data_IF_271883413667
#
_entry.id   IF_271883413667
#
_cell.length_a   1.000
_cell.length_b   1.000
_cell.length_c   1.000
_cell.angle_alpha   90.00
_cell.angle_beta   90.00
_cell.angle_gamma   90.00
#
_symmetry.space_group_name_H-M   'P 1'
#
loop_
_entity.id
_entity.type
_entity.pdbx_description
1 polymer ?
#
# COMPACT_ATOMS: atom_id res chain seq x y z
N UNK A 1 20.75 10.05 13.52
CA UNK A 1 20.68 9.62 11.80
C UNK A 1 19.66 8.13 11.72
N UNK A 2 18.19 8.47 11.22
CA UNK A 2 17.47 7.05 11.05
C UNK A 2 17.09 6.93 9.45
N UNK A 3 17.42 5.43 8.85
CA UNK A 3 16.95 4.80 7.38
C UNK A 3 15.57 4.23 7.82
N UNK A 4 15.07 4.26 9.51
CA UNK A 4 13.89 3.64 9.90
C UNK A 4 12.96 3.93 9.07
N UNK A 5 11.80 3.09 8.46
CA UNK A 5 10.82 3.56 7.97
C UNK A 5 9.46 3.86 8.80
N UNK A 6 9.19 5.18 8.58
CA UNK A 6 8.05 5.27 9.34
C UNK A 6 6.39 5.62 9.15
N UNK A 7 6.81 4.64 7.86
CA UNK A 7 4.71 4.39 7.44
C UNK A 7 5.01 3.34 6.55
N UNK A 8 3.74 2.60 6.23
CA UNK A 8 3.90 1.53 5.25
C UNK A 8 2.65 1.38 4.45
N UNK A 9 2.96 0.44 3.29
CA UNK A 9 1.70 0.32 2.66
C UNK A 9 1.82 -0.74 2.26
N UNK A 10 1.03 -1.51 1.65
CA UNK A 10 1.01 -2.61 1.46
C UNK A 10 -0.10 -3.13 -0.09
N UNK A 11 0.68 -3.73 -1.26
CA UNK A 11 0.22 -4.67 -2.16
C UNK A 11 -0.51 -5.96 -1.82
N UNK A 12 -1.57 -5.87 -1.55
CA UNK A 12 -2.34 -7.16 -1.52
C UNK A 12 -2.66 -7.53 -3.35
N UNK A 13 -2.23 -8.66 -3.33
CA UNK A 13 -2.05 -9.33 -4.75
C UNK A 13 -2.86 -10.68 -4.72
N UNK A 14 -3.40 -11.01 -5.89
CA UNK A 14 -4.45 -12.03 -5.65
C UNK A 14 -4.68 -11.47 -7.53
N UNK A 15 -4.84 -13.19 -8.21
CA UNK A 15 -5.11 -13.65 -9.49
C UNK A 15 -4.49 -12.47 -10.53
N UNK A 16 -3.25 -12.41 -10.06
CA UNK A 16 -2.18 -11.20 -10.75
C UNK A 16 -3.01 -9.74 -11.18
N UNK A 17 -4.34 -9.28 -9.75
CA UNK A 17 -4.01 -7.97 -10.21
C UNK A 17 -3.70 -7.54 -8.12
N UNK A 18 -3.78 -6.31 -8.35
CA UNK A 18 -3.57 -5.63 -7.22
C UNK A 18 -4.70 -4.70 -6.30
N UNK A 19 -5.06 -4.48 -5.33
CA UNK A 19 -5.81 -4.18 -4.74
C UNK A 19 -5.48 -2.59 -4.81
N UNK A 20 -6.54 -1.53 -5.29
CA UNK A 20 -5.76 0.13 -5.19
C UNK A 20 -7.29 0.44 -4.65
N UNK A 21 -6.97 1.84 -3.69
CA UNK A 21 -7.88 2.38 -3.37
C UNK A 21 -7.53 3.69 -3.57
N UNK A 22 -8.95 4.43 -3.84
CA UNK A 22 -8.48 5.54 -4.11
C UNK A 22 -9.18 6.76 -2.96
N UNK A 23 -8.27 7.72 -2.46
CA UNK A 23 -7.92 8.60 -1.37
C UNK A 23 -9.14 9.64 -1.57
N UNK A 24 -9.85 9.67 -0.38
CA UNK A 24 -11.21 10.66 -0.16
C UNK A 24 -10.96 12.05 -0.04
N UNK A 25 -9.43 12.09 0.78
CA UNK A 25 -9.21 13.60 1.28
C UNK A 25 -7.79 13.58 1.15
N UNK A 26 -7.18 14.75 0.87
CA UNK A 26 -5.38 15.51 1.27
C UNK A 26 -4.93 14.49 1.81
N UNK A 27 -3.77 14.45 2.25
CA UNK A 27 -3.00 14.60 1.18
C UNK A 27 -3.71 13.77 -0.20
N UNK A 28 -2.93 14.21 -1.57
CA UNK A 28 -3.80 12.87 -2.79
C UNK A 28 -4.53 12.45 -2.70
N UNK A 29 -5.61 13.20 -2.68
CA UNK A 29 -7.26 13.44 -2.94
C UNK A 29 -7.12 12.87 -4.32
N UNK A 30 -8.12 11.65 -4.47
CA UNK A 30 -8.87 11.35 -5.72
C UNK A 30 -7.51 10.55 -6.66
N UNK A 31 -6.61 10.50 -5.59
CA UNK A 31 -5.61 9.63 -6.62
C UNK A 31 -5.88 8.32 -6.01
N UNK A 32 -5.48 7.16 -6.84
CA UNK A 32 -5.47 6.13 -6.36
C UNK A 32 -3.78 5.75 -5.91
N UNK A 33 -3.53 4.34 -5.23
CA UNK A 33 -2.91 3.98 -4.67
C UNK A 33 -2.83 3.25 -3.55
N UNK A 34 -1.93 2.50 -2.52
CA UNK A 34 -1.76 1.09 -2.20
C UNK A 34 -2.37 1.52 -0.97
N UNK A 35 -2.87 0.63 -0.03
CA UNK A 35 -3.13 1.04 1.51
C UNK A 35 -2.03 1.06 2.30
N UNK A 36 -2.26 2.23 3.43
CA UNK A 36 -0.86 1.97 4.12
C UNK A 36 -1.27 3.60 4.42
N UNK A 37 -0.38 4.21 5.72
CA UNK A 37 -0.13 5.38 6.74
C UNK A 37 1.01 5.20 7.79
N UNK A 38 0.78 6.01 8.43
CA UNK A 38 2.01 6.65 9.42
C UNK A 38 1.94 5.28 10.57
N UNK A 39 3.33 4.93 10.65
CA UNK A 39 3.63 4.27 12.34
C UNK A 39 3.10 4.69 13.89
N UNK A 40 2.47 4.44 14.48
CA UNK A 40 2.43 5.13 15.62
C UNK A 40 3.44 4.78 16.42
N UNK A 41 3.71 5.45 17.56
CA UNK A 41 5.09 5.25 18.22
C UNK A 41 5.19 3.96 18.97
N UNK A 42 6.49 3.48 18.79
CA UNK A 42 7.38 1.78 19.34
C UNK A 42 6.01 1.04 18.56
N UNK A 43 5.59 1.18 17.66
CA UNK A 43 5.10 0.35 16.29
C UNK A 43 5.97 -0.08 15.29
N UNK A 44 6.25 -1.59 15.47
CA UNK A 44 7.22 -2.17 14.44
C UNK A 44 6.26 -1.60 12.91
N UNK A 45 7.00 -1.84 11.96
CA UNK A 45 6.55 -1.41 10.71
C UNK A 45 5.76 -2.28 9.87
N UNK A 46 5.84 -3.28 10.15
CA UNK A 46 5.47 -4.65 10.26
C UNK A 46 3.62 -4.41 10.71
N UNK A 47 3.53 -4.25 11.92
CA UNK A 47 2.84 -3.72 12.85
C UNK A 47 1.50 -3.12 12.00
N UNK A 48 2.66 -1.78 11.93
CA UNK A 48 2.12 -0.56 11.52
C UNK A 48 1.04 -0.86 9.48
N UNK A 49 1.94 -1.96 9.16
CA UNK A 49 1.07 -2.15 7.64
C UNK A 49 0.29 -3.20 7.75
N UNK A 50 -0.07 -4.06 8.93
CA UNK A 50 -1.20 -4.98 9.23
C UNK A 50 -2.76 -3.87 9.72
N UNK A 51 -1.90 -3.11 10.75
CA UNK A 51 -3.23 -1.88 11.43
C UNK A 51 -3.76 -1.26 10.24
N UNK A 52 -3.46 -0.52 9.53
CA UNK A 52 -3.32 -0.21 8.20
C UNK A 52 -4.26 -0.44 7.58
N UNK A 53 -3.74 -1.58 7.16
CA UNK A 53 -4.70 -2.56 6.32
C UNK A 53 -6.23 -2.73 6.62
N UNK A 54 -6.11 -3.24 7.81
CA UNK A 54 -7.40 -3.34 8.62
C UNK A 54 -8.09 -2.35 9.25
N UNK A 55 -7.62 -1.43 9.39
CA UNK A 55 -8.58 -0.10 9.65
C UNK A 55 -8.78 0.68 8.31
N UNK A 56 -8.54 0.38 7.19
CA UNK A 56 -8.94 0.88 5.84
C UNK A 56 -10.01 0.03 5.39
N UNK A 57 -9.80 -1.34 5.21
CA UNK A 57 -10.17 -2.31 4.35
C UNK A 57 -11.20 -3.43 5.30
N UNK A 58 -10.97 -3.08 6.77
CA UNK A 58 -11.32 -4.86 7.12
C UNK A 58 -10.85 -5.44 6.77
N UNK A 59 -9.60 -5.88 6.27
CA UNK A 59 -8.59 -6.88 5.90
C UNK A 59 -7.87 -7.75 6.61
N UNK A 60 -7.42 -8.54 7.23
CA UNK A 60 -6.10 -9.29 7.75
C UNK A 60 -5.10 -9.66 6.83
N UNK A 61 -4.73 -9.03 6.96
CA UNK A 61 -3.17 -9.42 6.09
C UNK A 61 -1.96 -10.58 6.84
N UNK A 62 -1.58 -11.73 6.35
CA UNK A 62 -0.33 -11.89 6.72
C UNK A 62 0.85 -12.03 5.94
N UNK A 63 1.78 -12.87 5.94
CA UNK A 63 3.11 -12.88 5.89
C UNK A 63 3.45 -11.75 4.53
N UNK A 64 3.56 -10.98 5.34
CA UNK A 64 4.19 -9.37 4.95
C UNK A 64 5.64 -9.92 4.20
N UNK A 65 5.79 -9.53 2.65
CA UNK A 65 6.99 -9.58 2.18
C UNK A 65 7.41 -8.24 1.80
N UNK A 66 8.88 -7.83 1.97
CA UNK A 66 9.61 -6.67 1.93
C UNK A 66 9.24 -6.29 0.31
N UNK A 67 9.36 -5.28 -0.24
CA UNK A 67 9.41 -4.73 -1.20
C UNK A 67 10.62 -3.89 -1.37
N UNK A 68 10.28 -2.36 -1.00
CA UNK A 68 11.47 -1.11 -0.96
C UNK A 68 11.31 -0.66 0.17
N UNK A 69 11.56 0.36 0.28
CA UNK A 69 11.47 1.75 0.54
C UNK A 69 11.58 2.82 0.05
N UNK A 70 11.06 3.91 0.08
CA UNK A 70 10.54 4.72 -0.65
C UNK A 70 11.10 6.33 -0.13
N UNK A 71 11.36 7.12 0.06
CA UNK A 71 11.31 8.51 0.30
C UNK A 71 10.23 9.34 -0.45
N UNK A 72 9.25 10.19 0.43
CA UNK A 72 8.37 11.02 -0.40
C UNK A 72 7.99 11.96 0.79
N UNK A 73 8.10 13.04 -0.01
CA UNK A 73 7.73 14.11 1.11
C UNK A 73 8.71 15.05 0.78
N UNK A 74 8.02 16.42 1.49
CA UNK A 74 9.20 17.55 1.32
C UNK A 74 10.60 16.65 2.36
N UNK A 75 11.74 17.11 1.88
CA UNK A 75 13.00 16.48 2.63
C UNK A 75 13.10 14.99 2.95
N UNK A 76 12.31 14.40 2.04
CA UNK A 76 12.22 12.91 2.74
C UNK A 76 11.62 12.65 3.82
N UNK A 77 10.91 13.41 4.37
CA UNK A 77 9.76 13.64 5.65
C UNK A 77 8.88 11.92 5.76
N UNK A 78 9.08 11.21 4.64
CA UNK A 78 8.09 10.00 5.03
C UNK A 78 9.11 8.94 4.48
N UNK A 79 9.73 7.90 5.78
CA UNK A 79 9.82 7.02 4.38
C UNK A 79 8.98 5.78 4.71
N UNK A 80 8.30 5.72 3.26
CA UNK A 80 7.12 4.49 2.91
C UNK A 80 8.58 2.73 3.37
N UNK A 81 7.85 2.48 3.84
CA UNK A 81 8.19 1.18 3.57
C UNK A 81 6.86 -0.13 2.92
N UNK A 82 7.31 -0.34 1.57
CA UNK A 82 5.87 -1.30 1.02
C UNK A 82 5.84 -2.30 1.46
N UNK A 83 5.35 -3.29 1.31
CA UNK A 83 5.26 -4.86 1.42
C UNK A 83 4.03 -5.21 0.28
N UNK A 84 4.47 -6.74 0.21
CA UNK A 84 3.19 -7.15 -0.41
C UNK A 84 2.86 -8.54 0.29
N UNK A 85 1.56 -9.15 -0.73
CA UNK A 85 1.05 -10.31 0.33
C UNK A 85 0.27 -10.78 -0.77
N UNK A 86 -0.07 -12.21 -0.47
CA UNK A 86 -1.21 -13.04 -1.27
C UNK A 86 -1.74 -13.55 0.02
N UNK A 87 -1.48 -13.21 1.23
CA UNK A 87 -2.18 -13.93 2.45
C UNK A 87 -2.91 -13.16 2.94
N UNK A 88 -4.13 -12.82 2.71
CA UNK A 88 -5.07 -12.20 3.55
C UNK A 88 -6.65 -12.80 3.71
N UNK A 89 -7.33 -11.96 4.43
CA UNK A 89 -8.69 -12.74 4.49
C UNK A 89 -9.56 -11.55 4.82
N UNK A 90 -11.06 -11.46 4.86
CA UNK A 90 -12.02 -10.67 5.49
C UNK A 90 -12.56 -10.42 3.89
N UNK A 91 -13.59 -9.61 4.53
CA UNK A 91 -14.49 -8.88 3.16
C UNK A 91 -14.39 -7.01 3.42
N UNK A 92 -13.71 -6.42 2.21
CA UNK A 92 -13.57 -5.50 1.90
C UNK A 92 -14.52 -4.50 2.53
N UNK A 93 -14.48 -4.08 3.31
CA UNK A 93 -15.27 -2.73 4.42
C UNK A 93 -14.54 -1.23 4.36
N UNK A 94 -14.74 -0.55 3.06
CA UNK A 94 -13.71 0.90 3.13
C UNK A 94 -14.11 1.86 4.57
N UNK A 95 -12.92 2.36 4.58
CA UNK A 95 -13.55 2.90 5.63
C UNK A 95 -13.68 4.33 5.29
N UNK A 96 -14.13 5.76 5.96
CA UNK A 96 -14.37 7.03 5.47
C UNK A 96 -13.46 7.90 4.61
N UNK A 97 -12.03 7.38 4.62
CA UNK A 97 -10.69 7.57 4.24
C UNK A 97 -10.87 7.21 2.56
N UNK A 98 -11.85 6.41 2.29
CA UNK A 98 -11.39 5.73 0.92
C UNK A 98 -12.30 5.50 0.03
N UNK A 99 -12.53 6.46 -1.32
CA UNK A 99 -13.92 6.90 -2.28
C UNK A 99 -13.85 5.72 -2.68
N UNK A 100 -13.05 5.20 -3.14
CA UNK A 100 -13.22 4.00 -4.25
C UNK A 100 -12.39 2.73 -3.88
N UNK A 101 -12.49 1.25 -4.47
CA UNK A 101 -11.69 0.56 -4.33
C UNK A 101 -11.32 -0.10 -5.46
N UNK A 102 -10.75 -0.63 -6.43
CA UNK A 102 -10.47 -1.91 -7.22
C UNK A 102 -9.34 -2.72 -7.45
N UNK A 103 -9.37 -4.09 -7.75
CA UNK A 103 -8.73 -4.83 -8.39
C UNK A 103 -8.25 -4.74 -9.47
N UNK A 104 -7.11 -4.51 -10.10
CA UNK A 104 -6.14 -3.48 -11.17
C UNK A 104 -5.11 -4.71 -11.67
N UNK A 105 -4.99 -4.74 -12.82
CA UNK A 105 -4.27 -5.51 -13.37
C UNK A 105 -3.12 -4.64 -13.86
N UNK A 106 -1.42 -4.99 -14.08
CA UNK A 106 -0.81 -4.07 -13.97
C UNK A 106 -0.76 -3.24 -15.54
N UNK A 107 -1.39 -3.83 -16.61
CA UNK A 107 -2.05 -3.32 -17.87
C UNK A 107 -2.78 -2.41 -17.77
N UNK A 108 -3.69 -2.26 -16.72
CA UNK A 108 -4.64 -1.59 -16.46
C UNK A 108 -4.28 -0.57 -15.86
N UNK A 109 -3.05 -0.09 -15.01
CA UNK A 109 -2.54 1.48 -14.21
C UNK A 109 -2.33 2.52 -15.34
N UNK A 110 -1.59 2.37 -16.52
CA UNK A 110 -2.14 3.93 -17.03
C UNK A 110 -3.05 4.48 -17.23
N UNK A 111 -4.60 3.70 -17.07
CA UNK A 111 -5.68 4.38 -17.47
C UNK A 111 -6.13 5.31 -16.08
N UNK A 112 -5.45 5.23 -14.91
CA UNK A 112 -5.92 5.58 -13.51
C UNK A 112 -4.51 6.73 -13.20
N UNK A 113 -5.60 7.72 -12.79
CA UNK A 113 -4.41 8.90 -11.93
C UNK A 113 -3.92 8.13 -10.31
N UNK A 114 -2.84 8.26 -10.30
CA UNK A 114 -2.44 7.12 -9.10
C UNK A 114 -0.63 8.38 -8.27
N UNK A 115 -0.93 7.73 -7.23
CA UNK A 115 0.22 8.51 -6.83
C UNK A 115 1.79 8.38 -7.48
N UNK A 116 3.01 9.00 -7.18
CA UNK A 116 3.84 9.00 -7.74
C UNK A 116 4.88 7.90 -7.57
N UNK A 117 5.26 6.88 -8.99
CA UNK A 117 5.65 5.97 -9.32
C UNK A 117 5.23 4.54 -8.66
N UNK A 118 3.64 4.57 -8.84
CA UNK A 118 2.90 3.41 -8.47
C UNK A 118 3.26 2.32 -9.31
N UNK A 119 3.51 2.52 -10.58
CA UNK A 119 4.02 1.34 -11.64
C UNK A 119 5.42 0.92 -10.93
N UNK A 120 6.43 1.27 -10.83
CA UNK A 120 7.69 0.49 -10.53
C UNK A 120 7.31 -0.02 -9.63
N UNK A 121 6.94 0.65 -8.01
CA UNK A 121 6.41 -0.29 -6.85
C UNK A 121 5.64 -1.40 -7.27
N UNK A 122 4.92 -1.51 -8.03
CA UNK A 122 3.59 -2.72 -8.19
C UNK A 122 4.48 -3.70 -8.95
N UNK A 123 5.42 -3.09 -10.15
CA UNK A 123 6.26 -4.16 -10.88
C UNK A 123 7.23 -5.00 -9.95
N UNK A 124 7.70 -4.47 -8.95
CA UNK A 124 8.72 -4.60 -7.99
C UNK A 124 8.05 -5.76 -6.61
N UNK A 125 7.04 -5.33 -6.66
CA UNK A 125 5.69 -6.37 -5.46
C UNK A 125 5.29 -7.79 -6.14
N UNK A 126 4.86 -7.54 -7.67
CA UNK A 126 4.83 -8.22 -8.12
C UNK A 126 6.37 -9.79 -8.27
N UNK A 127 7.05 -8.90 -8.51
CA UNK A 127 8.29 -9.96 -8.54
C UNK A 127 8.60 -10.16 -7.46
N UNK A 128 8.90 -10.13 -6.35
CA UNK A 128 8.52 -10.34 -4.83
C UNK A 128 7.81 -11.70 -4.55
N UNK A 129 6.76 -11.15 -5.23
CA UNK A 129 5.88 -12.92 -4.48
C UNK A 129 5.77 -13.66 -5.79
N UNK A 130 6.65 -13.57 -7.02
CA UNK A 130 7.24 -15.01 -7.81
C UNK A 130 6.04 -14.61 -8.96
N UNK A 131 5.39 -13.21 -9.08
CA UNK A 131 4.57 -12.89 -10.03
C UNK A 131 5.06 -11.98 -11.36
N UNK A 132 4.58 -12.08 -12.58
CA UNK A 132 5.97 -11.38 -13.21
C UNK A 132 4.85 -10.98 -14.19
#
# INVERSE_FOLDING_TARGET
MTDTPNAASVALIRNDKVLLIKRAYAPYQHLWTLPGGRAEPGETIEDCAAREVAEELSIQVRNLRPVLVQSLGRDAEYRLAVFASFDFSGTIRPSHEISDHKWMSRDALPALRTTSRLDDVLAKAFAVLGQS
#
